data_IF_034753016882
#
_entry.id   IF_034753016882
#
_cell.length_a   1.000
_cell.length_b   1.000
_cell.length_c   1.000
_cell.angle_alpha   90.00
_cell.angle_beta   90.00
_cell.angle_gamma   90.00
#
_symmetry.space_group_name_H-M   'P 1'
#
loop_
_entity.id
_entity.type
_entity.pdbx_description
1 polymer ?
#
# COMPACT_ATOMS: atom_id res chain seq x y z
N UNK A 1 -46.62 -20.68 -20.88
CA UNK A 1 -44.56 -21.10 -20.37
C UNK A 1 -43.55 -20.14 -20.34
N UNK A 2 -43.43 -19.81 -19.09
CA UNK A 2 -42.04 -18.76 -19.53
C UNK A 2 -40.83 -19.67 -19.33
N UNK A 3 -39.94 -18.92 -19.47
CA UNK A 3 -38.39 -19.09 -20.06
C UNK A 3 -37.85 -17.50 -19.54
N UNK A 4 -37.54 -17.78 -18.11
CA UNK A 4 -36.57 -16.67 -17.88
C UNK A 4 -34.98 -16.58 -18.03
N UNK A 5 -34.73 -16.02 -18.64
CA UNK A 5 -33.18 -16.38 -18.98
C UNK A 5 -32.46 -16.10 -17.66
N UNK A 6 -31.30 -17.61 -17.82
CA UNK A 6 -30.40 -16.89 -16.26
C UNK A 6 -29.95 -15.47 -16.74
N UNK A 7 -29.87 -14.95 -15.25
CA UNK A 7 -28.99 -14.03 -14.83
C UNK A 7 -27.51 -14.44 -14.55
N UNK A 8 -26.60 -13.90 -15.56
CA UNK A 8 -25.13 -14.23 -15.46
C UNK A 8 -24.78 -13.12 -14.49
N UNK A 9 -25.16 -13.43 -13.36
CA UNK A 9 -24.56 -12.93 -11.75
C UNK A 9 -23.21 -13.12 -11.68
N UNK A 10 -22.37 -12.12 -12.78
CA UNK A 10 -21.08 -12.25 -12.58
C UNK A 10 -20.46 -10.61 -12.10
N UNK A 11 -21.11 -10.14 -10.82
CA UNK A 11 -20.58 -9.32 -10.26
C UNK A 11 -19.42 -10.03 -9.56
N UNK A 12 -18.84 -10.66 -10.09
CA UNK A 12 -17.25 -10.61 -9.36
C UNK A 12 -16.25 -9.12 -10.09
N UNK A 13 -16.67 -8.40 -8.97
CA UNK A 13 -16.18 -7.29 -8.66
C UNK A 13 -14.81 -7.47 -8.84
N UNK A 14 -13.71 -7.12 -10.27
CA UNK A 14 -12.35 -7.38 -9.73
C UNK A 14 -11.35 -7.43 -8.67
N UNK A 15 -10.74 -8.69 -8.22
CA UNK A 15 -9.78 -8.63 -6.93
C UNK A 15 -8.91 -7.37 -7.37
N UNK A 16 -9.14 -5.82 -6.91
CA UNK A 16 -8.57 -4.70 -6.56
C UNK A 16 -7.11 -5.06 -6.13
N UNK A 17 -6.34 -5.33 -6.60
CA UNK A 17 -4.78 -5.46 -5.65
C UNK A 17 -4.50 -4.36 -5.34
N UNK A 18 -4.88 -4.23 -3.94
CA UNK A 18 -4.44 -2.59 -3.39
C UNK A 18 -2.92 -2.62 -2.70
N UNK A 19 -2.20 -1.53 -3.48
CA UNK A 19 -0.97 -1.38 -3.29
C UNK A 19 -0.27 0.34 -2.44
N UNK A 20 0.67 0.59 -2.06
CA UNK A 20 0.81 1.85 -1.00
C UNK A 20 0.15 2.13 -0.14
N UNK A 21 -0.50 3.53 -0.53
CA UNK A 21 -1.20 3.91 0.28
C UNK A 21 -2.79 3.21 0.62
N UNK A 22 -3.40 2.62 -0.95
CA UNK A 22 -4.43 2.05 -0.65
C UNK A 22 -4.39 0.49 0.43
N UNK A 23 -3.27 0.17 -0.04
CA UNK A 23 -3.06 -0.87 1.51
C UNK A 23 -2.83 -0.70 2.49
N UNK A 24 -2.31 0.53 2.67
CA UNK A 24 -2.14 1.17 3.85
C UNK A 24 -3.49 2.26 4.90
N UNK A 25 -4.03 2.08 4.03
CA UNK A 25 -5.28 2.93 4.15
C UNK A 25 -6.53 1.76 4.79
N UNK A 26 -6.70 0.13 4.59
CA UNK A 26 -6.95 -0.71 4.79
C UNK A 26 -6.30 -1.06 6.08
N UNK A 27 -5.47 -1.46 7.05
CA UNK A 27 -4.62 -1.18 7.81
C UNK A 27 -5.14 -0.69 8.74
N UNK A 28 -5.08 0.50 8.63
CA UNK A 28 -5.31 1.94 9.32
C UNK A 28 -6.61 1.84 10.08
N UNK A 29 -7.28 1.72 8.71
CA UNK A 29 -8.84 1.46 9.61
C UNK A 29 -9.23 -0.04 10.12
N UNK A 30 -8.43 -0.93 10.29
CA UNK A 30 -8.51 -1.81 10.64
C UNK A 30 -8.01 -2.11 12.43
N UNK A 31 -7.32 -0.97 12.61
CA UNK A 31 -5.96 -0.73 13.99
C UNK A 31 -6.83 0.12 15.02
N UNK A 32 -7.93 0.25 14.44
CA UNK A 32 -8.82 1.52 15.65
C UNK A 32 -8.05 2.32 16.11
N UNK A 33 -7.57 3.58 15.08
CA UNK A 33 -6.06 4.20 15.66
C UNK A 33 -7.17 5.85 15.68
N UNK A 34 -6.78 6.26 16.99
CA UNK A 34 -7.56 7.42 17.32
C UNK A 34 -6.40 8.59 17.11
N UNK A 35 -7.10 9.44 16.75
CA UNK A 35 -6.36 10.71 16.46
C UNK A 35 -6.18 12.67 17.21
N UNK A 36 -5.30 13.19 17.15
CA UNK A 36 -3.81 12.72 16.65
C UNK A 36 -3.16 11.67 17.23
N UNK A 37 -2.21 10.90 16.23
CA UNK A 37 -1.51 9.70 17.15
C UNK A 37 -0.06 10.19 17.08
N UNK A 38 0.91 9.25 17.78
CA UNK A 38 1.91 9.36 17.41
C UNK A 38 2.96 8.78 16.72
N UNK A 39 3.91 8.51 15.88
CA UNK A 39 4.83 8.13 15.65
C UNK A 39 5.41 6.43 16.38
N UNK A 40 5.62 7.05 17.53
CA UNK A 40 5.88 5.93 18.24
C UNK A 40 4.72 4.87 18.22
N UNK A 41 3.60 5.21 18.72
CA UNK A 41 2.25 4.63 18.74
C UNK A 41 2.09 3.73 17.42
N UNK A 42 2.32 4.79 16.42
CA UNK A 42 2.27 3.89 14.88
C UNK A 42 2.96 2.90 15.08
N UNK A 43 4.23 3.02 15.72
CA UNK A 43 5.70 2.11 15.26
C UNK A 43 4.90 0.73 16.46
N UNK A 44 4.37 1.15 17.51
CA UNK A 44 4.31 -0.31 18.86
C UNK A 44 2.87 -0.81 17.99
N UNK A 45 1.73 -0.13 16.68
CA UNK A 45 0.79 -1.05 17.02
C UNK A 45 0.87 -1.31 15.84
N UNK A 46 1.45 -1.15 14.24
CA UNK A 46 1.75 -1.22 13.25
C UNK A 46 3.01 -1.43 12.77
N UNK A 47 4.02 -1.41 13.44
CA UNK A 47 5.19 -1.20 13.25
C UNK A 47 5.61 -2.63 12.21
N UNK A 48 5.20 -3.78 12.69
CA UNK A 48 5.33 -4.91 12.20
C UNK A 48 4.59 -4.81 10.87
N UNK A 49 3.73 -4.43 10.39
CA UNK A 49 2.76 -4.71 9.46
C UNK A 49 3.50 -4.54 7.96
N UNK A 50 3.39 -5.19 7.28
CA UNK A 50 3.96 -5.22 6.07
C UNK A 50 2.70 -4.38 5.24
N UNK A 51 3.18 -3.73 4.21
CA UNK A 51 2.34 -2.95 2.65
C UNK A 51 3.07 -3.13 1.85
N UNK A 52 2.47 -3.68 1.00
CA UNK A 52 2.65 -3.76 -0.65
C UNK A 52 2.97 -2.66 -0.92
N UNK A 53 3.81 -2.17 -1.99
CA UNK A 53 3.62 -1.09 -2.73
C UNK A 53 3.91 -1.51 -4.09
N UNK A 54 3.96 -2.08 -4.83
CA UNK A 54 3.88 -2.90 -6.10
C UNK A 54 3.33 -3.97 -6.62
N UNK A 55 2.73 -4.69 -7.65
CA UNK A 55 2.34 -5.62 -8.02
C UNK A 55 3.22 -6.45 -8.31
N UNK A 56 4.67 -6.50 -8.04
CA UNK A 56 5.77 -6.96 -8.18
C UNK A 56 5.76 -8.34 -6.86
N UNK A 57 4.60 -7.69 -5.62
CA UNK A 57 5.15 -8.42 -4.48
C UNK A 57 5.96 -7.98 -3.49
N UNK A 58 6.82 -6.36 -3.86
CA UNK A 58 7.20 -6.21 -3.33
C UNK A 58 6.55 -4.95 -1.53
N UNK A 59 7.08 -5.14 -0.79
CA UNK A 59 6.85 -5.02 0.74
C UNK A 59 7.37 -4.04 1.37
N UNK A 60 7.13 -2.73 2.31
CA UNK A 60 7.83 -2.23 3.49
C UNK A 60 6.87 -2.32 4.86
N UNK A 61 7.76 -2.59 5.33
CA UNK A 61 6.79 -2.26 7.19
C UNK A 61 6.30 -1.17 7.09
N UNK A 62 5.37 -0.52 7.89
CA UNK A 62 4.80 0.59 8.42
C UNK A 62 5.99 1.22 9.02
N UNK A 63 6.94 0.70 10.46
CA UNK A 63 7.61 1.19 11.13
C UNK A 63 8.87 1.62 10.11
N UNK A 64 9.14 1.21 9.26
CA UNK A 64 9.96 1.29 7.88
C UNK A 64 9.99 2.81 7.49
N UNK A 65 8.37 2.39 7.42
CA UNK A 65 7.74 3.76 6.03
C UNK A 65 7.76 5.04 7.54
N UNK A 66 7.45 5.14 8.46
CA UNK A 66 7.37 6.14 9.37
C UNK A 66 9.03 6.70 9.21
N UNK A 67 10.09 5.94 9.82
CA UNK A 67 11.41 6.17 9.73
C UNK A 67 11.59 7.40 8.41
N UNK A 68 11.07 7.05 7.53
CA UNK A 68 12.04 7.44 5.95
C UNK A 68 10.59 9.23 6.01
N UNK A 69 10.18 9.22 7.17
CA UNK A 69 8.93 10.80 6.76
C UNK A 69 9.44 11.64 7.88
N UNK A 70 10.57 10.96 8.56
CA UNK A 70 10.96 12.71 9.67
C UNK A 70 9.92 12.63 10.85
N UNK A 71 8.67 12.04 10.76
CA UNK A 71 7.29 12.91 11.78
C UNK A 71 6.97 12.10 12.79
N UNK A 72 6.99 12.73 13.86
CA UNK A 72 7.02 12.48 14.96
C UNK A 72 5.03 12.31 15.68
N UNK A 73 3.96 12.82 14.83
CA UNK A 73 2.73 12.87 15.42
C UNK A 73 2.19 13.57 13.71
N UNK A 74 0.89 12.55 13.63
CA UNK A 74 -0.01 12.70 12.86
C UNK A 74 -1.47 13.14 12.88
N UNK A 75 -1.87 14.26 12.65
CA UNK A 75 -3.25 15.06 13.05
C UNK A 75 -4.48 14.60 12.71
N UNK A 76 -4.55 13.13 11.52
CA UNK A 76 -5.57 12.94 10.79
C UNK A 76 -4.81 11.92 10.36
N UNK A 77 -6.06 10.89 9.73
CA UNK A 77 -5.36 9.56 9.16
C UNK A 77 -4.90 10.22 7.52
N UNK A 78 -5.32 10.87 7.00
CA UNK A 78 -5.27 11.78 5.66
C UNK A 78 -3.90 12.18 5.90
N UNK A 79 -3.39 12.81 7.08
CA UNK A 79 -2.38 13.72 7.42
C UNK A 79 -1.05 12.61 7.44
N UNK A 80 -1.49 11.11 7.76
CA UNK A 80 -0.47 9.76 7.86
C UNK A 80 -0.45 9.55 6.44
N UNK A 81 -1.27 9.11 5.85
CA UNK A 81 -1.44 8.48 4.49
C UNK A 81 -0.91 9.62 3.46
N UNK A 82 -1.07 11.01 3.46
CA UNK A 82 -0.38 11.63 2.57
C UNK A 82 1.14 11.87 2.82
N UNK A 83 1.93 11.63 4.44
CA UNK A 83 3.22 11.61 4.77
C UNK A 83 3.78 10.32 4.03
N UNK A 84 3.00 9.38 4.23
CA UNK A 84 3.59 7.81 3.81
C UNK A 84 3.60 7.96 1.79
N UNK A 85 2.54 8.33 1.15
CA UNK A 85 2.27 8.54 0.19
C UNK A 85 3.81 8.25 -0.87
N UNK A 86 4.75 9.58 -0.75
CA UNK A 86 5.83 9.76 -1.48
C UNK A 86 6.56 8.46 -0.95
N UNK A 87 6.65 8.20 0.18
CA UNK A 87 7.85 6.94 0.54
C UNK A 87 7.60 5.60 -0.09
N UNK A 88 6.25 5.46 -0.29
CA UNK A 88 6.09 4.22 -1.04
C UNK A 88 6.25 4.46 -2.67
N UNK A 89 5.47 5.80 -3.29
CA UNK A 89 6.04 5.52 -4.72
C UNK A 89 6.98 5.78 -5.01
N UNK A 90 8.21 6.28 -4.01
CA UNK A 90 10.01 6.24 -4.31
C UNK A 90 10.39 4.38 -4.36
N UNK A 91 9.76 3.94 -3.41
CA UNK A 91 9.96 2.36 -3.65
C UNK A 91 9.88 1.96 -4.55
N UNK A 92 8.56 2.07 -5.27
CA UNK A 92 7.89 1.69 -6.19
C UNK A 92 8.76 2.37 -7.15
N UNK A 93 9.41 3.23 -7.44
CA UNK A 93 9.85 4.14 -8.79
C UNK A 93 11.18 3.33 -8.89
N UNK A 94 12.01 3.18 -7.71
CA UNK A 94 13.14 2.36 -7.22
C UNK A 94 12.80 0.62 -7.85
N UNK A 95 11.97 0.47 -7.50
CA UNK A 95 11.95 -1.05 -7.78
C UNK A 95 11.67 -1.07 -9.43
N UNK A 96 10.81 -0.69 -10.21
CA UNK A 96 10.66 -0.61 -11.54
C UNK A 96 11.37 0.01 -12.24
N UNK A 97 12.33 0.81 -11.93
CA UNK A 97 13.62 1.14 -12.49
C UNK A 97 14.82 0.17 -12.68
N UNK A 98 14.67 -1.06 -11.32
CA UNK A 98 15.65 -2.18 -11.32
C UNK A 98 15.13 -2.92 -11.85
N UNK A 99 13.67 -3.57 -12.15
CA UNK A 99 13.23 -4.50 -13.39
C UNK A 99 13.59 -4.34 -14.65
N UNK A 100 13.66 -2.38 -14.97
CA UNK A 100 13.54 -2.03 -16.29
C UNK A 100 15.48 -2.59 -16.75
N UNK A 101 16.77 -2.62 -15.54
CA UNK A 101 18.07 -2.26 -15.79
C UNK A 101 17.58 -4.08 -16.00
N UNK A 102 17.59 -5.12 -15.20
CA UNK A 102 17.67 -6.50 -15.44
C UNK A 102 16.93 -6.92 -16.89
N UNK A 103 15.75 -6.55 -17.58
CA UNK A 103 15.66 -7.13 -18.30
C UNK A 103 16.08 -6.55 -19.08
N UNK A 104 16.95 -5.58 -19.64
CA UNK A 104 17.77 -4.90 -20.33
C UNK A 104 19.08 -5.59 -20.28
N UNK A 105 19.34 -6.40 -19.73
CA UNK A 105 20.11 -6.85 -19.07
C UNK A 105 20.46 -7.87 -20.14
N UNK A 106 19.57 -9.00 -20.59
CA UNK A 106 19.53 -10.13 -20.56
C UNK A 106 19.01 -10.20 -22.49
N UNK A 107 18.70 -8.75 -23.19
CA UNK A 107 18.57 -8.60 -24.72
C UNK A 107 19.98 -8.54 -25.47
N UNK A 108 20.70 -9.45 -26.02
CA UNK A 108 22.04 -8.98 -26.84
C UNK A 108 22.04 -7.24 -27.61
N UNK A 109 22.86 -6.80 -27.60
CA UNK A 109 22.82 -5.67 -28.36
C UNK A 109 22.60 -5.63 -30.30
#
# INVERSE_FOLDING_TARGET
MGVRPPSNDVDEEPDVVEFGIAALDARVDGADLEFPVSASELESRLGDTAVPYDAAGNEMSVGEALVETDRQSFDSKADLLNALHPVFERKRQAASTSLLKQIRGLVPF
#
